data_IF_907495948796
#
_entry.id   IF_907495948796
#
_cell.length_a   1.000
_cell.length_b   1.000
_cell.length_c   1.000
_cell.angle_alpha   90.00
_cell.angle_beta   90.00
_cell.angle_gamma   90.00
#
_symmetry.space_group_name_H-M   'P 1'
#
loop_
_entity.id
_entity.type
_entity.pdbx_description
1 polymer ?
#
# COMPACT_ATOMS: atom_id res chain seq x y z
N UNK A 1 10.16 13.22 3.06
CA UNK A 1 8.97 12.29 3.67
C UNK A 1 9.78 10.32 3.14
N UNK A 2 9.66 9.88 4.57
CA UNK A 2 10.32 8.61 4.51
C UNK A 2 8.68 7.98 3.40
N UNK A 3 9.43 6.73 2.81
CA UNK A 3 8.65 5.94 1.93
C UNK A 3 9.55 4.80 1.46
N UNK A 4 8.63 3.02 1.00
CA UNK A 4 9.61 2.14 0.78
C UNK A 4 9.98 2.24 -0.54
N UNK A 5 11.51 2.19 -0.29
CA UNK A 5 12.39 2.04 -1.42
C UNK A 5 12.74 1.10 -2.22
N UNK A 6 12.69 -0.18 -0.95
CA UNK A 6 12.79 -1.72 -1.67
C UNK A 6 11.90 -2.31 -2.75
N UNK A 7 11.86 -3.80 -3.25
CA UNK A 7 11.87 -4.18 -4.33
C UNK A 7 10.00 -4.49 -4.21
N UNK A 8 9.35 -3.74 -5.08
CA UNK A 8 7.70 -4.13 -5.31
C UNK A 8 7.22 -5.38 -5.46
N UNK A 9 7.70 -6.09 -5.99
CA UNK A 9 7.70 -7.43 -6.06
C UNK A 9 6.84 -8.39 -5.04
N UNK A 10 8.32 -7.53 -3.93
CA UNK A 10 7.98 -8.63 -2.81
C UNK A 10 7.19 -8.13 -1.75
N UNK A 11 6.26 -6.89 -2.46
CA UNK A 11 4.99 -6.31 -1.61
C UNK A 11 4.31 -7.22 -1.96
N UNK A 12 4.21 -7.37 -3.53
CA UNK A 12 2.69 -7.96 -4.02
C UNK A 12 2.60 -9.16 -3.73
N UNK A 13 4.09 -10.25 -3.45
CA UNK A 13 4.04 -11.81 -3.49
C UNK A 13 3.07 -11.54 -2.15
N UNK A 14 4.01 -10.66 -0.77
CA UNK A 14 3.04 -11.10 0.56
C UNK A 14 2.08 -10.78 0.97
N UNK A 15 1.15 -10.53 -0.13
CA UNK A 15 0.06 -9.46 -0.17
C UNK A 15 -0.78 -10.71 -0.91
N UNK A 16 -0.03 -11.61 -2.02
CA UNK A 16 -0.32 -12.46 -2.82
C UNK A 16 -1.43 -11.94 -3.57
N UNK A 17 -1.12 -10.53 -4.04
CA UNK A 17 -2.53 -10.02 -5.14
C UNK A 17 -1.58 -8.56 -5.70
N UNK A 18 -1.91 -8.58 -6.62
CA UNK A 18 -1.45 -7.33 -7.89
C UNK A 18 -1.56 -5.89 -7.10
N UNK A 19 -1.00 -5.22 -6.75
CA UNK A 19 -1.22 -3.78 -5.60
C UNK A 19 -0.62 -3.10 -6.93
N UNK A 20 -0.49 -3.17 -8.37
CA UNK A 20 -0.60 -1.99 -9.30
C UNK A 20 1.05 -1.39 -8.91
N UNK A 21 1.57 -2.02 -8.21
CA UNK A 21 3.25 -0.66 -8.00
C UNK A 21 4.22 -0.49 -9.45
N UNK A 22 3.92 -1.84 -10.18
CA UNK A 22 4.99 -1.75 -10.85
C UNK A 22 3.81 -1.49 -12.76
N UNK A 23 4.51 -1.09 -13.91
CA UNK A 23 4.29 -0.77 -14.98
C UNK A 23 3.31 -2.01 -15.47
N UNK A 24 1.83 -1.41 -15.77
CA UNK A 24 0.79 -2.71 -16.31
C UNK A 24 1.09 -3.09 -18.06
N UNK A 25 2.08 -2.62 -18.44
CA UNK A 25 2.79 -3.31 -20.09
C UNK A 25 2.51 -4.99 -20.17
N UNK A 26 3.37 -5.34 -18.99
CA UNK A 26 3.44 -7.01 -18.59
C UNK A 26 2.55 -7.53 -17.52
N UNK A 27 2.27 -8.90 -18.05
CA UNK A 27 1.44 -9.35 -16.68
C UNK A 27 2.38 -8.99 -15.45
N UNK A 28 1.99 -9.31 -14.08
CA UNK A 28 2.18 -9.21 -12.75
C UNK A 28 3.18 -10.45 -13.13
N UNK A 29 2.40 -12.11 -13.35
CA UNK A 29 2.88 -12.96 -13.33
C UNK A 29 4.02 -13.55 -13.87
N UNK A 30 4.14 -12.57 -14.85
CA UNK A 30 5.56 -12.54 -15.51
C UNK A 30 6.58 -12.67 -15.16
N UNK A 31 6.75 -11.03 -14.06
CA UNK A 31 7.85 -10.46 -13.58
C UNK A 31 7.78 -11.19 -11.96
N UNK A 32 7.07 -11.38 -11.72
CA UNK A 32 7.09 -11.81 -10.09
C UNK A 32 6.12 -13.17 -9.62
N UNK A 33 6.40 -13.99 -8.80
CA UNK A 33 6.21 -15.23 -8.56
C UNK A 33 5.41 -14.93 -7.83
N UNK A 34 3.88 -14.78 -7.45
CA UNK A 34 2.95 -13.77 -7.05
C UNK A 34 2.24 -14.54 -5.78
N UNK A 35 2.07 -16.20 -6.52
CA UNK A 35 1.60 -17.23 -5.54
C UNK A 35 3.04 -17.90 -4.98
N UNK A 36 3.79 -17.32 -4.59
CA UNK A 36 4.64 -17.74 -3.58
C UNK A 36 5.28 -16.53 -2.80
N UNK A 37 4.87 -16.33 -1.67
CA UNK A 37 6.09 -15.68 -0.75
C UNK A 37 6.71 -15.28 -0.78
N UNK A 38 7.38 -14.27 -0.05
CA UNK A 38 9.11 -13.80 -0.32
C UNK A 38 9.78 -14.67 0.83
N UNK A 39 11.26 -14.81 1.14
CA UNK A 39 11.79 -14.82 1.90
C UNK A 39 12.39 -16.48 1.74
N UNK A 40 12.63 -16.93 2.80
CA UNK A 40 13.49 -17.78 1.93
C UNK A 40 12.51 -19.31 2.40
N UNK A 41 11.93 -19.02 3.44
CA UNK A 41 10.78 -20.09 3.63
C UNK A 41 9.22 -20.00 2.92
N UNK A 42 9.26 -18.83 1.63
CA UNK A 42 8.23 -18.43 1.08
C UNK A 42 7.68 -19.94 0.71
N UNK A 43 7.86 -20.98 0.00
CA UNK A 43 7.52 -22.16 -0.30
C UNK A 43 7.43 -22.90 0.36
N UNK A 44 7.74 -22.86 1.89
CA UNK A 44 6.85 -23.64 3.06
C UNK A 44 5.77 -23.57 3.04
N UNK A 45 5.21 -24.88 3.54
CA UNK A 45 3.38 -24.91 3.82
C UNK A 45 3.50 -24.06 4.89
N UNK A 46 2.25 -23.27 4.93
CA UNK A 46 1.23 -22.23 5.77
C UNK A 46 0.50 -22.84 6.50
N UNK A 47 0.60 -22.21 7.94
CA UNK A 47 -0.61 -22.52 8.92
C UNK A 47 -1.74 -21.91 8.63
N UNK A 48 -2.96 -22.26 8.97
CA UNK A 48 -4.25 -21.70 8.70
C UNK A 48 -4.22 -20.45 9.30
N UNK A 49 -4.71 -18.99 8.85
CA UNK A 49 -4.37 -17.92 9.17
C UNK A 49 -5.55 -17.58 10.21
N UNK A 50 -5.52 -17.25 11.31
CA UNK A 50 -6.33 -16.40 12.31
C UNK A 50 -7.12 -15.22 11.77
N UNK A 51 -8.33 -14.72 12.39
CA UNK A 51 -9.09 -13.74 11.84
C UNK A 51 -7.80 -11.94 11.89
N UNK A 52 -7.49 -12.23 13.11
CA UNK A 52 -6.65 -11.25 13.15
C UNK A 52 -5.47 -10.76 12.45
N UNK A 53 -5.10 -12.30 11.84
CA UNK A 53 -4.20 -12.66 10.59
C UNK A 53 -4.35 -11.89 9.04
N UNK A 54 -6.02 -11.74 8.82
CA UNK A 54 -6.44 -11.56 7.31
C UNK A 54 -6.86 -9.85 7.58
N UNK A 55 -7.53 -9.47 9.09
CA UNK A 55 -7.42 -8.05 9.17
C UNK A 55 -6.14 -7.61 9.07
N UNK A 56 -5.14 -7.77 9.51
CA UNK A 56 -3.78 -7.20 9.34
C UNK A 56 -3.60 -7.26 7.89
N UNK A 57 -3.68 -8.26 7.09
CA UNK A 57 -3.02 -8.40 5.67
C UNK A 57 -3.87 -7.44 5.00
N UNK A 58 -5.67 -7.19 5.30
CA UNK A 58 -5.81 -6.14 4.73
C UNK A 58 -5.33 -4.49 5.01
N UNK A 59 -4.94 -4.63 5.97
CA UNK A 59 -4.53 -3.03 6.33
C UNK A 59 -3.27 -2.88 5.98
N UNK A 60 -2.58 -3.79 6.06
CA UNK A 60 -1.16 -3.79 5.44
C UNK A 60 -1.41 -3.36 3.70
N UNK A 61 -1.78 -4.25 2.60
CA UNK A 61 -2.42 -4.32 1.38
C UNK A 61 -2.89 -2.95 1.44
N UNK A 62 -3.75 -1.95 1.91
CA UNK A 62 -3.86 -0.58 1.81
C UNK A 62 -2.82 0.33 2.14
N UNK A 63 -2.26 -0.08 3.23
CA UNK A 63 -1.03 0.77 3.34
C UNK A 63 -0.15 1.13 2.32
N UNK A 64 0.23 -0.45 1.55
CA UNK A 64 1.39 -0.72 0.67
C UNK A 64 0.86 -0.42 -0.67
N UNK A 65 -0.42 -0.31 -1.01
CA UNK A 65 -1.08 0.31 -2.58
C UNK A 65 -0.64 1.85 -2.42
N UNK A 66 -0.88 2.39 -1.08
CA UNK A 66 -0.87 3.76 -0.67
C UNK A 66 0.60 4.47 -0.40
N UNK A 67 1.79 3.54 -0.36
CA UNK A 67 3.12 3.84 -0.15
C UNK A 67 3.44 4.67 1.33
N UNK A 68 2.50 4.16 2.14
CA UNK A 68 2.26 5.33 3.92
C UNK A 68 3.33 4.29 4.39
N UNK A 69 4.08 5.08 5.54
CA UNK A 69 4.36 4.66 6.56
C UNK A 69 3.23 4.52 8.04
N UNK A 70 3.81 3.23 8.56
CA UNK A 70 2.59 3.38 9.50
C UNK A 70 1.71 4.53 10.66
N UNK A 71 2.78 5.40 10.85
CA UNK A 71 2.11 6.25 11.82
C UNK A 71 1.40 7.29 10.97
N UNK A 72 1.91 7.76 9.18
CA UNK A 72 0.76 8.27 8.75
C UNK A 72 -0.53 7.60 8.62
N UNK A 73 -0.34 6.14 8.33
CA UNK A 73 -1.23 5.41 8.02
C UNK A 73 -2.52 5.53 9.19
N UNK A 74 -1.89 5.49 10.94
CA UNK A 74 -2.52 5.37 11.76
C UNK A 74 -3.16 7.03 12.16
N UNK A 75 -2.58 7.97 11.94
CA UNK A 75 -3.34 9.19 11.69
C UNK A 75 -4.17 9.30 10.91
N UNK A 76 -4.46 9.12 9.91
CA UNK A 76 -5.21 9.11 8.48
C UNK A 76 -6.75 8.07 9.15
N UNK A 77 -6.14 6.94 9.67
CA UNK A 77 -7.14 5.88 9.64
C UNK A 77 -8.16 6.72 11.15
N UNK A 78 -7.73 7.15 12.31
CA UNK A 78 -8.02 7.99 13.00
C UNK A 78 -8.87 9.50 13.22
N UNK A 79 -8.40 10.11 11.77
CA UNK A 79 -9.58 11.05 11.25
C UNK A 79 -10.46 10.60 10.65
N UNK A 80 -10.40 8.93 9.99
CA UNK A 80 -11.67 8.73 9.33
C UNK A 80 -12.18 8.03 10.33
N UNK A 81 -12.10 7.68 11.56
CA UNK A 81 -12.94 6.81 12.88
C UNK A 81 -13.96 8.54 13.16
N UNK A 82 -13.64 9.54 13.29
CA UNK A 82 -13.94 10.39 13.97
C UNK A 82 -15.15 11.36 13.00
N UNK A 83 -15.42 11.14 11.85
CA UNK A 83 -16.31 11.37 10.87
C UNK A 83 -17.49 10.80 10.63
N UNK A 84 -18.34 11.18 10.40
CA UNK A 84 -19.56 10.66 10.18
C UNK A 84 -19.81 9.66 9.00
N UNK A 85 -20.24 8.47 9.32
CA UNK A 85 -20.54 7.56 8.33
C UNK A 85 -19.82 6.17 8.06
N UNK A 86 -19.30 5.34 7.22
CA UNK A 86 -18.67 4.42 6.96
C UNK A 86 -17.34 4.14 7.26
N UNK A 87 -16.75 4.04 7.95
CA UNK A 87 -15.55 4.32 8.09
C UNK A 87 -14.25 3.91 6.74
N UNK A 88 -14.85 2.77 6.37
CA UNK A 88 -14.07 2.28 5.23
C UNK A 88 -14.47 3.16 3.96
N UNK A 89 -15.42 4.05 3.95
CA UNK A 89 -15.18 4.84 2.68
C UNK A 89 -14.60 6.32 3.02
N UNK A 90 -14.56 6.45 3.87
CA UNK A 90 -14.19 7.81 4.82
C UNK A 90 -12.56 7.80 4.71
N UNK A 91 -11.92 6.85 4.95
CA UNK A 91 -10.47 5.90 4.80
C UNK A 91 -10.01 6.13 3.49
N UNK A 92 -10.90 5.50 2.74
CA UNK A 92 -10.60 5.59 1.16
C UNK A 92 -10.24 6.94 0.65
N UNK A 93 -11.06 7.64 0.91
CA UNK A 93 -11.34 8.98 0.64
C UNK A 93 -10.43 9.96 1.18
N UNK A 94 -9.98 9.79 1.87
CA UNK A 94 -8.82 10.77 2.94
C UNK A 94 -7.72 10.36 2.19
N UNK A 95 -7.33 9.10 2.37
CA UNK A 95 -5.65 8.35 1.54
C UNK A 95 -5.87 9.06 -0.31
N UNK A 96 -6.96 8.98 -0.84
CA UNK A 96 -6.67 9.71 -2.12
C UNK A 96 -6.73 10.92 -1.66
N UNK A 97 -7.39 12.03 -0.62
CA UNK A 97 -7.02 13.25 -1.20
C UNK A 97 -5.20 13.31 0.03
N UNK A 98 -4.78 12.60 0.85
CA UNK A 98 -3.71 12.45 0.47
C UNK A 98 -2.45 13.12 -0.50
N UNK A 99 -2.37 11.53 -1.21
CA UNK A 99 -1.82 11.51 -2.57
C UNK A 99 -1.61 12.54 -2.98
N UNK A 100 -3.23 12.85 -3.69
CA UNK A 100 -3.37 14.08 -4.28
C UNK A 100 -2.64 15.31 -4.17
N UNK A 101 -2.52 15.56 -2.68
CA UNK A 101 -2.09 16.60 -1.86
C UNK A 101 -0.25 16.54 -1.87
N UNK A 102 0.02 15.63 -1.80
CA UNK A 102 1.39 15.04 -2.20
C UNK A 102 2.24 15.24 -3.34
N UNK A 103 1.43 14.95 -4.82
CA UNK A 103 1.38 15.17 -5.78
C UNK A 103 1.29 16.39 -5.94
N UNK A 104 0.61 17.21 -5.88
CA UNK A 104 0.40 19.06 -6.31
C UNK A 104 1.64 19.23 -4.99
N UNK A 105 1.74 18.51 -3.99
CA UNK A 105 3.49 19.44 -3.32
C UNK A 105 4.74 19.22 -4.42
N UNK A 106 4.79 18.07 -4.90
CA UNK A 106 6.19 17.76 -5.68
C UNK A 106 6.01 18.43 -6.71
N UNK A 107 5.13 18.32 -7.84
CA UNK A 107 5.12 19.42 -8.59
C UNK A 107 5.13 20.65 -8.64
N UNK A 108 4.79 21.78 -7.41
CA UNK A 108 4.96 23.23 -7.18
C UNK A 108 6.25 23.13 -6.87
N UNK A 109 7.04 22.09 -5.84
CA UNK A 109 8.29 22.39 -5.84
C UNK A 109 9.46 22.22 -7.38
N UNK A 110 9.16 21.21 -8.03
CA UNK A 110 9.70 20.83 -9.15
C UNK A 110 9.52 22.22 -10.18
N UNK A 111 7.88 23.09 -10.52
CA UNK A 111 7.85 23.90 -11.00
C UNK A 111 8.64 25.48 -10.56
N UNK A 112 8.86 25.38 -8.83
CA UNK A 112 9.59 26.84 -8.42
C UNK A 112 11.01 26.40 -8.97
N UNK A 113 11.84 24.68 -9.07
CA UNK A 113 12.90 24.85 -9.39
C UNK A 113 13.48 25.66 -11.12
N UNK A 114 11.93 25.22 -12.03
CA UNK A 114 12.58 26.07 -13.28
C UNK A 114 12.49 26.91 -13.38
N UNK A 115 11.72 27.98 -12.75
CA UNK A 115 11.22 29.55 -12.71
C UNK A 115 11.69 29.99 -11.36
#
# INVERSE_FOLDING_TARGET
MARYIGPKCKLSRREGTDLMLKSGVRALDSKCKIDTPPGVHGASRKGKTSDYGTQLREKQKLKRIYGLQECQFRGIFERAERQAGVTGDTLLRLLECFVQHQSLQVTLIFWRHQH
#
